data_IF_229197975245
#
_entry.id   IF_229197975245
#
_cell.length_a   1.000
_cell.length_b   1.000
_cell.length_c   1.000
_cell.angle_alpha   90.00
_cell.angle_beta   90.00
_cell.angle_gamma   90.00
#
_symmetry.space_group_name_H-M   'P 1'
#
loop_
_entity.id
_entity.type
_entity.pdbx_description
1 polymer ?
#
# COMPACT_ATOMS: atom_id res chain seq x y z
N UNK A 1 31.35 -58.43 -16.48
CA UNK A 1 30.10 -59.09 -17.20
C UNK A 1 29.40 -59.69 -15.57
N UNK A 2 28.57 -59.00 -15.70
CA UNK A 2 27.12 -59.70 -15.37
C UNK A 2 25.69 -58.41 -15.75
N UNK A 3 24.50 -59.43 -16.27
CA UNK A 3 23.94 -58.52 -17.37
C UNK A 3 23.04 -57.67 -16.75
N UNK A 4 22.92 -56.97 -17.19
CA UNK A 4 21.81 -55.86 -17.00
C UNK A 4 20.13 -56.51 -17.76
N UNK A 5 19.77 -56.98 -16.88
CA UNK A 5 18.54 -57.83 -17.75
C UNK A 5 17.25 -56.77 -17.86
N UNK A 6 16.76 -55.92 -18.44
CA UNK A 6 15.91 -55.08 -18.88
C UNK A 6 14.29 -55.93 -19.06
N UNK A 7 13.91 -56.30 -17.73
CA UNK A 7 12.02 -56.62 -17.93
C UNK A 7 12.00 -55.79 -18.69
N UNK A 8 11.30 -55.81 -20.42
CA UNK A 8 10.23 -55.39 -20.63
C UNK A 8 8.91 -55.81 -19.99
N UNK A 9 8.00 -55.22 -19.31
CA UNK A 9 7.24 -55.16 -18.69
C UNK A 9 6.24 -54.28 -19.71
N UNK A 10 5.79 -55.54 -20.99
CA UNK A 10 4.94 -54.88 -21.86
C UNK A 10 3.34 -54.74 -21.14
N UNK A 11 2.79 -53.29 -20.70
CA UNK A 11 1.83 -52.98 -20.01
C UNK A 11 0.64 -53.40 -21.37
N UNK A 12 -0.02 -54.65 -21.21
CA UNK A 12 -1.39 -54.98 -21.44
C UNK A 12 -2.26 -54.03 -21.04
N UNK A 13 -2.91 -53.11 -21.92
CA UNK A 13 -4.05 -52.57 -21.20
C UNK A 13 -5.25 -53.59 -20.78
N UNK A 14 -4.62 -54.09 -20.06
CA UNK A 14 -6.07 -54.98 -19.34
C UNK A 14 -7.09 -53.14 -18.99
N UNK A 15 -8.39 -53.19 -19.34
CA UNK A 15 -9.35 -52.34 -18.76
C UNK A 15 -9.62 -52.85 -17.24
N UNK A 16 -9.59 -52.37 -16.55
CA UNK A 16 -10.00 -52.48 -15.03
C UNK A 16 -11.48 -52.83 -15.19
N UNK A 17 -12.17 -53.64 -13.95
CA UNK A 17 -13.64 -53.66 -13.77
C UNK A 17 -14.18 -52.68 -13.28
N UNK A 18 -15.35 -51.90 -13.87
CA UNK A 18 -15.32 -50.94 -12.68
C UNK A 18 -15.51 -51.45 -11.18
N UNK A 19 -15.99 -52.47 -10.89
CA UNK A 19 -15.66 -52.87 -9.28
C UNK A 19 -14.19 -52.36 -8.69
N UNK A 20 -13.52 -53.26 -10.23
CA UNK A 20 -11.61 -52.92 -9.10
C UNK A 20 -11.11 -51.18 -9.88
N UNK A 21 -11.79 -50.53 -10.47
CA UNK A 21 -12.09 -48.90 -10.48
C UNK A 21 -12.44 -48.16 -9.25
N UNK A 22 -13.60 -48.91 -8.46
CA UNK A 22 -14.24 -47.70 -7.88
C UNK A 22 -12.75 -48.70 -6.30
N UNK A 23 -12.33 -49.89 -6.12
CA UNK A 23 -11.68 -50.16 -4.94
C UNK A 23 -10.32 -49.33 -4.92
N UNK A 24 -9.72 -49.25 -6.54
CA UNK A 24 -8.30 -48.42 -6.61
C UNK A 24 -8.45 -46.83 -5.85
N UNK A 25 -9.89 -46.60 -6.80
CA UNK A 25 -9.88 -44.65 -6.50
C UNK A 25 -10.34 -44.57 -5.13
N UNK A 26 -10.95 -45.88 -4.07
CA UNK A 26 -11.16 -45.79 -2.67
C UNK A 26 -9.65 -45.74 -2.10
N UNK A 27 -8.95 -46.60 -2.65
CA UNK A 27 -7.57 -46.77 -1.92
C UNK A 27 -7.06 -45.55 -1.93
N UNK A 28 -6.85 -44.62 -3.33
CA UNK A 28 -6.23 -43.89 -3.56
C UNK A 28 -6.69 -42.33 -2.66
N UNK A 29 -8.09 -42.53 -2.40
CA UNK A 29 -8.19 -41.49 -1.63
C UNK A 29 -8.06 -41.82 -0.15
N UNK A 30 -8.05 -42.70 -0.02
CA UNK A 30 -7.09 -43.06 2.00
C UNK A 30 -5.96 -42.93 1.86
N UNK A 31 -5.22 -42.93 0.38
CA UNK A 31 -3.47 -42.60 0.90
C UNK A 31 -3.37 -41.11 0.61
N UNK A 32 -4.22 -40.46 -0.05
CA UNK A 32 -4.19 -39.27 -0.15
C UNK A 32 -4.19 -38.47 1.25
N UNK A 33 -5.88 -38.75 1.89
CA UNK A 33 -6.17 -38.40 3.14
C UNK A 33 -4.85 -38.88 4.52
N UNK A 34 -4.12 -40.18 4.28
CA UNK A 34 -2.95 -40.05 5.00
C UNK A 34 -1.80 -39.42 4.79
N UNK A 35 -1.55 -39.05 3.86
CA UNK A 35 -0.40 -37.97 3.07
C UNK A 35 -1.21 -36.63 3.66
N UNK A 36 -2.30 -36.38 3.73
CA UNK A 36 -2.58 -34.77 3.74
C UNK A 36 -2.14 -34.74 5.57
N UNK A 37 -2.58 -35.87 6.40
CA UNK A 37 -2.86 -35.80 7.55
C UNK A 37 -0.70 -35.42 7.99
N UNK A 38 -0.13 -36.60 7.56
CA UNK A 38 1.46 -36.60 7.42
C UNK A 38 2.06 -35.31 7.39
N UNK A 39 1.94 -34.49 6.46
CA UNK A 39 1.79 -33.32 6.27
C UNK A 39 1.58 -32.01 7.33
N UNK A 40 0.06 -32.37 7.92
CA UNK A 40 -0.57 -31.41 8.63
C UNK A 40 0.52 -31.66 10.06
N UNK A 41 0.72 -32.61 10.46
CA UNK A 41 1.26 -33.35 11.99
C UNK A 41 2.85 -32.64 11.60
N UNK A 42 3.50 -32.89 10.81
CA UNK A 42 4.73 -32.33 10.70
C UNK A 42 4.82 -30.44 10.41
N UNK A 43 3.93 -30.07 9.83
CA UNK A 43 3.72 -28.45 9.86
C UNK A 43 3.58 -28.53 11.11
N UNK A 44 2.68 -29.07 12.36
CA UNK A 44 2.23 -28.58 13.50
C UNK A 44 3.41 -28.81 14.42
N UNK A 45 4.01 -30.02 14.16
CA UNK A 45 5.83 -30.23 14.67
C UNK A 45 6.78 -28.70 14.70
N UNK A 46 6.29 -28.84 13.16
CA UNK A 46 7.10 -27.52 13.29
C UNK A 46 6.82 -26.03 13.63
N UNK A 47 6.01 -25.85 13.62
CA UNK A 47 4.69 -24.43 14.17
C UNK A 47 5.43 -24.27 15.60
N UNK A 48 5.28 -25.64 16.60
CA UNK A 48 4.83 -25.66 17.84
C UNK A 48 6.91 -25.32 18.16
N UNK A 49 7.47 -26.08 17.66
CA UNK A 49 9.03 -25.64 17.68
C UNK A 49 9.58 -23.99 17.33
N UNK A 50 9.13 -23.46 16.31
CA UNK A 50 9.30 -22.26 16.09
C UNK A 50 8.40 -20.86 16.88
N UNK A 51 7.07 -21.75 17.68
CA UNK A 51 6.50 -20.38 18.18
C UNK A 51 7.05 -20.07 19.27
N UNK A 52 7.65 -19.24 19.58
CA UNK A 52 8.20 -18.88 20.95
C UNK A 52 7.31 -18.88 21.76
N UNK A 53 7.66 -19.61 22.79
CA UNK A 53 6.58 -19.37 24.05
C UNK A 53 6.42 -18.28 24.23
N UNK A 54 5.08 -17.27 24.71
CA UNK A 54 5.00 -16.00 24.58
C UNK A 54 4.69 -16.12 26.35
N UNK A 55 6.20 -16.26 26.70
CA UNK A 55 6.61 -15.84 27.92
C UNK A 55 5.29 -14.65 28.19
N UNK A 56 4.94 -14.40 28.94
CA UNK A 56 3.90 -13.42 29.73
C UNK A 56 5.06 -12.40 30.62
N UNK A 57 5.75 -11.93 30.44
CA UNK A 57 6.75 -11.24 30.88
C UNK A 57 6.19 -10.32 32.39
N UNK A 58 6.21 -10.87 33.20
CA UNK A 58 5.43 -9.88 34.51
C UNK A 58 6.12 -8.38 34.88
N UNK A 59 5.72 -7.66 35.26
CA UNK A 59 5.81 -6.57 35.87
C UNK A 59 7.16 -6.05 36.30
N UNK A 60 7.49 -7.02 37.07
CA UNK A 60 8.64 -7.20 37.82
C UNK A 60 9.74 -7.04 36.55
N UNK A 61 9.33 -8.15 35.63
CA UNK A 61 10.87 -8.66 34.70
C UNK A 61 10.94 -7.75 33.70
N UNK A 62 9.33 -6.77 33.49
CA UNK A 62 9.69 -5.48 32.46
C UNK A 62 10.30 -4.52 32.96
N UNK A 63 10.22 -4.15 34.44
CA UNK A 63 10.99 -3.25 35.01
C UNK A 63 12.40 -3.34 34.90
N UNK A 64 12.97 -4.73 34.98
CA UNK A 64 14.01 -4.91 35.10
C UNK A 64 14.78 -4.97 33.43
N UNK A 65 14.43 -5.37 33.04
CA UNK A 65 14.39 -5.32 31.49
C UNK A 65 14.75 -4.02 31.49
N UNK A 66 13.69 -2.88 31.43
CA UNK A 66 14.04 -1.40 31.32
C UNK A 66 14.76 -0.51 31.84
N UNK A 67 15.09 -1.04 33.32
CA UNK A 67 16.00 -0.87 34.04
C UNK A 67 17.62 -1.23 32.91
N UNK A 68 17.67 -2.34 32.73
CA UNK A 68 19.01 -2.71 32.29
C UNK A 68 19.27 -2.35 30.72
N UNK A 69 18.21 -2.23 29.87
CA UNK A 69 18.22 -1.60 28.90
C UNK A 69 18.59 0.27 29.07
N UNK A 70 18.09 0.59 29.84
CA UNK A 70 18.54 2.30 30.25
C UNK A 70 20.20 1.95 30.37
N UNK A 71 20.32 1.70 31.55
CA UNK A 71 21.99 1.32 32.15
C UNK A 71 22.62 1.16 31.35
N UNK A 72 22.28 0.40 30.41
CA UNK A 72 23.60 -0.08 29.27
C UNK A 72 23.58 0.83 27.76
N UNK A 73 22.36 1.69 27.61
CA UNK A 73 22.41 3.22 26.93
C UNK A 73 23.84 4.01 27.47
N UNK A 74 23.32 4.53 29.31
CA UNK A 74 23.71 5.38 29.70
C UNK A 74 25.27 5.01 29.79
N UNK A 75 25.48 4.00 29.86
CA UNK A 75 27.34 3.07 29.93
C UNK A 75 27.98 3.20 28.51
N UNK A 76 26.89 3.15 27.63
CA UNK A 76 27.58 3.45 26.03
C UNK A 76 27.58 4.55 25.69
N UNK A 77 26.62 5.47 25.89
CA UNK A 77 26.80 7.05 25.75
C UNK A 77 28.00 7.74 26.71
N UNK A 78 28.22 7.36 27.82
CA UNK A 78 29.92 7.08 29.04
C UNK A 78 31.13 7.30 28.31
N UNK A 79 30.73 6.14 27.35
CA UNK A 79 31.95 5.49 26.59
C UNK A 79 32.62 6.14 25.35
N UNK A 80 31.35 6.44 24.79
CA UNK A 80 30.91 7.02 23.42
C UNK A 80 31.95 9.00 24.06
N UNK A 81 31.23 9.12 24.69
CA UNK A 81 31.87 10.55 25.44
C UNK A 81 33.41 10.27 25.97
N UNK A 82 33.97 9.57 26.30
CA UNK A 82 35.34 9.35 27.20
C UNK A 82 36.03 8.96 26.05
N UNK A 83 35.56 8.03 25.20
CA UNK A 83 36.85 7.83 23.69
C UNK A 83 36.64 9.22 22.66
N UNK A 84 35.35 10.47 22.58
CA UNK A 84 35.63 11.31 22.03
C UNK A 84 36.53 12.39 22.71
N UNK A 85 36.24 12.66 24.08
CA UNK A 85 37.54 13.12 24.49
C UNK A 85 38.46 13.25 24.71
N UNK A 86 39.39 11.81 25.02
CA UNK A 86 40.88 11.17 24.75
C UNK A 86 40.98 11.08 23.13
N UNK A 87 40.45 11.18 21.90
CA UNK A 87 40.26 11.94 20.79
C UNK A 87 40.55 12.99 20.88
N UNK A 88 40.41 14.45 21.40
CA UNK A 88 40.28 15.29 21.02
C UNK A 88 41.63 15.80 22.02
N UNK A 89 41.56 15.37 22.94
CA UNK A 89 42.79 15.47 24.23
C UNK A 89 43.72 15.09 23.36
N UNK A 90 43.92 14.10 22.78
CA UNK A 90 45.17 13.54 21.46
C UNK A 90 45.48 14.81 20.33
N UNK A 91 44.50 15.19 19.74
CA UNK A 91 44.61 16.10 18.79
C UNK A 91 45.06 17.43 19.17
N UNK A 92 44.68 17.93 20.46
CA UNK A 92 45.31 19.36 20.64
C UNK A 92 46.06 19.49 21.51
N UNK A 93 47.69 19.01 21.24
CA UNK A 93 48.62 19.59 21.71
C UNK A 93 48.61 20.69 22.61
N UNK A 94 48.48 20.65 24.43
CA UNK A 94 48.75 22.03 24.72
C UNK A 94 49.50 23.30 24.41
N UNK A 95 48.67 23.94 24.00
CA UNK A 95 49.39 25.87 23.47
C UNK A 95 49.70 25.66 22.04
N UNK A 96 49.28 25.30 21.28
CA UNK A 96 48.73 25.28 19.76
C UNK A 96 47.40 25.96 19.37
N UNK A 97 47.70 27.48 18.99
CA UNK A 97 46.76 28.32 18.29
C UNK A 97 46.30 27.75 17.08
N UNK A 98 45.25 27.29 16.63
CA UNK A 98 44.49 27.05 15.10
C UNK A 98 44.92 27.92 14.54
N UNK A 99 45.35 28.04 13.30
CA UNK A 99 46.32 28.73 12.11
C UNK A 99 45.11 28.68 11.25
N UNK A 100 45.08 29.68 10.65
CA UNK A 100 43.76 30.41 9.45
C UNK A 100 44.26 29.66 8.29
N UNK A 101 44.94 29.03 8.07
CA UNK A 101 44.98 27.74 7.09
C UNK A 101 44.15 26.19 7.40
N UNK A 102 44.65 25.50 9.19
CA UNK A 102 43.59 24.83 9.26
C UNK A 102 42.28 25.11 9.34
N UNK A 103 41.57 26.38 10.25
CA UNK A 103 40.65 26.90 10.14
C UNK A 103 39.62 26.82 9.04
N UNK A 104 40.65 27.16 7.76
CA UNK A 104 39.94 27.14 6.69
C UNK A 104 39.96 25.47 6.04
N UNK A 105 40.26 24.40 6.31
CA UNK A 105 40.54 23.37 6.31
C UNK A 105 39.06 22.68 6.89
N UNK A 106 39.00 23.32 8.31
CA UNK A 106 38.29 23.26 9.03
C UNK A 106 36.68 22.99 8.58
N UNK A 107 36.55 24.33 8.28
CA UNK A 107 35.17 25.14 7.35
C UNK A 107 35.00 24.45 5.71
N UNK A 108 36.20 24.17 5.53
CA UNK A 108 35.67 23.23 4.16
C UNK A 108 35.61 21.98 4.38
N UNK A 109 36.14 20.98 5.26
CA UNK A 109 35.51 19.61 5.93
C UNK A 109 34.13 19.72 6.34
N UNK A 110 33.73 20.78 7.39
CA UNK A 110 32.36 20.86 7.86
C UNK A 110 31.47 21.39 7.49
N UNK A 111 31.46 22.54 6.56
CA UNK A 111 30.54 22.93 5.66
C UNK A 111 30.44 22.35 4.39
N UNK A 112 31.39 22.70 3.32
CA UNK A 112 31.15 21.75 1.97
C UNK A 112 30.99 20.60 2.02
N UNK A 113 32.12 20.12 2.19
CA UNK A 113 31.89 18.21 1.87
C UNK A 113 30.60 17.84 2.39
N UNK A 114 30.49 18.31 4.20
CA UNK A 114 29.57 17.49 4.07
C UNK A 114 28.05 18.14 3.52
N UNK A 115 27.66 19.02 3.19
CA UNK A 115 26.75 19.47 2.55
C UNK A 115 26.54 19.11 1.58
N UNK A 116 27.09 19.02 0.56
CA UNK A 116 27.70 18.04 -0.61
C UNK A 116 27.26 16.46 -0.42
N UNK A 117 28.00 15.54 0.76
CA UNK A 117 27.42 14.48 1.21
C UNK A 117 25.93 14.42 1.25
N UNK A 118 25.16 15.12 2.07
CA UNK A 118 24.05 15.34 2.41
C UNK A 118 22.79 15.78 1.07
N UNK A 119 23.38 16.34 0.22
CA UNK A 119 22.85 17.00 -0.91
C UNK A 119 22.74 15.63 -1.65
N UNK A 120 24.08 14.64 -1.92
CA UNK A 120 24.39 13.55 -2.82
C UNK A 120 22.94 12.87 -2.32
N UNK A 121 22.97 12.68 -0.69
CA UNK A 121 22.29 11.48 -0.24
C UNK A 121 20.94 11.51 -0.27
N UNK A 122 20.61 13.39 -0.30
CA UNK A 122 18.99 13.50 -0.51
C UNK A 122 18.60 13.08 -1.86
N UNK A 123 19.36 13.51 -3.19
CA UNK A 123 19.38 13.54 -4.23
C UNK A 123 19.00 12.45 -4.60
N UNK A 124 19.68 11.15 -4.16
CA UNK A 124 19.89 9.60 -4.11
C UNK A 124 17.99 9.11 -3.74
N UNK A 125 18.16 9.30 -2.21
CA UNK A 125 17.50 8.92 -1.59
C UNK A 125 15.43 9.15 -2.73
N UNK A 126 15.87 11.10 -3.06
CA UNK A 126 14.43 11.45 -3.60
C UNK A 126 14.44 10.87 -5.01
N UNK A 127 15.60 10.32 -5.50
CA UNK A 127 15.56 9.32 -7.21
C UNK A 127 14.31 8.30 -6.29
N UNK A 128 14.88 7.46 -5.28
CA UNK A 128 14.14 6.33 -4.74
C UNK A 128 13.38 6.11 -4.29
N UNK A 129 13.04 6.58 -3.77
CA UNK A 129 11.49 6.93 -3.12
C UNK A 129 10.65 8.06 -3.38
N UNK A 130 10.80 8.99 -4.40
CA UNK A 130 10.19 9.75 -4.85
C UNK A 130 10.45 9.86 -6.26
N UNK A 131 10.23 9.24 -6.88
CA UNK A 131 10.36 8.71 -8.45
C UNK A 131 9.53 10.31 -9.22
N UNK A 132 10.00 11.22 -10.00
CA UNK A 132 9.27 11.60 -10.28
C UNK A 132 7.65 11.41 -11.14
N UNK A 133 6.66 12.01 -10.99
CA UNK A 133 5.57 11.36 -12.04
C UNK A 133 6.18 11.66 -13.24
N UNK A 134 5.76 10.75 -14.01
CA UNK A 134 5.79 11.03 -15.36
C UNK A 134 5.30 12.28 -16.02
N UNK A 135 5.81 13.16 -16.74
CA UNK A 135 5.30 14.61 -16.97
C UNK A 135 4.56 14.09 -18.08
N UNK A 136 3.01 14.21 -18.19
CA UNK A 136 2.36 14.59 -19.08
C UNK A 136 1.90 15.53 -19.81
N UNK A 137 3.20 15.14 -21.00
CA UNK A 137 2.70 15.79 -21.92
C UNK A 137 1.81 15.78 -22.64
N UNK A 138 0.39 16.57 -22.85
CA UNK A 138 -0.54 16.32 -23.55
C UNK A 138 -0.08 16.46 -24.89
N UNK A 139 -0.91 15.81 -26.12
CA UNK A 139 -0.36 15.61 -27.47
C UNK A 139 -0.99 16.76 -27.52
N UNK A 140 -0.39 17.54 -28.87
CA UNK A 140 -1.29 18.60 -29.02
C UNK A 140 -3.12 18.74 -29.87
N UNK A 141 -3.29 16.89 -30.07
CA UNK A 141 -4.63 17.22 -30.07
C UNK A 141 -5.27 17.08 -29.11
N UNK A 142 -5.04 16.79 -28.07
CA UNK A 142 -5.41 16.92 -26.44
C UNK A 142 -5.54 18.25 -25.94
N UNK A 143 -4.52 19.23 -26.00
CA UNK A 143 -4.66 20.49 -25.87
C UNK A 143 -5.63 21.35 -26.68
N UNK A 144 -5.62 21.23 -27.76
CA UNK A 144 -6.43 21.48 -28.80
C UNK A 144 -7.90 21.37 -28.72
N UNK A 145 -8.39 19.86 -28.43
CA UNK A 145 -9.71 19.84 -27.75
C UNK A 145 -10.10 20.50 -26.55
N UNK A 146 -9.22 20.40 -25.35
CA UNK A 146 -9.24 20.87 -24.05
C UNK A 146 -9.62 22.87 -24.36
N UNK A 147 -8.80 23.35 -25.05
CA UNK A 147 -8.72 24.83 -25.63
C UNK A 147 -10.20 25.33 -26.29
N UNK A 148 -11.04 24.08 -27.22
CA UNK A 148 -12.17 24.45 -27.92
C UNK A 148 -13.28 24.23 -26.57
N UNK A 149 -13.08 23.06 -25.91
CA UNK A 149 -14.32 22.97 -24.70
C UNK A 149 -13.84 24.28 -23.95
N UNK A 150 -13.02 25.02 -23.88
CA UNK A 150 -13.01 26.03 -22.74
C UNK A 150 -13.36 27.12 -23.45
N UNK A 151 -13.16 27.30 -24.63
CA UNK A 151 -13.24 28.58 -25.18
C UNK A 151 -14.87 28.67 -26.78
N UNK A 152 -15.57 27.36 -26.48
CA UNK A 152 -17.03 27.01 -27.22
C UNK A 152 -17.51 27.06 -26.06
N UNK A 153 -18.50 27.96 -25.40
CA UNK A 153 -19.55 27.59 -24.67
C UNK A 153 -20.77 28.24 -25.04
N UNK A 154 -21.49 27.48 -25.69
CA UNK A 154 -22.98 27.64 -25.91
C UNK A 154 -23.66 27.90 -25.64
N UNK A 155 -24.02 29.47 -24.89
CA UNK A 155 -24.67 30.31 -23.89
C UNK A 155 -26.11 29.38 -24.24
N UNK A 156 -26.48 29.72 -25.26
CA UNK A 156 -28.04 29.25 -25.89
C UNK A 156 -28.53 27.72 -24.76
N UNK A 157 -27.62 26.80 -24.90
CA UNK A 157 -28.07 25.72 -24.54
C UNK A 157 -27.64 25.62 -23.01
N UNK A 158 -26.23 26.09 -22.49
CA UNK A 158 -26.51 26.56 -21.30
C UNK A 158 -27.25 26.78 -20.29
N UNK A 159 -27.85 28.27 -20.87
CA UNK A 159 -28.91 28.72 -20.57
C UNK A 159 -30.62 27.66 -20.60
N UNK A 160 -30.64 27.11 -21.73
CA UNK A 160 -31.84 26.28 -21.77
C UNK A 160 -31.74 24.88 -20.13
N UNK A 161 -30.43 24.83 -19.82
CA UNK A 161 -29.94 23.88 -19.06
C UNK A 161 -30.54 24.16 -17.78
N UNK A 162 -30.06 25.41 -17.81
CA UNK A 162 -30.25 26.60 -16.57
C UNK A 162 -31.55 26.46 -16.29
N UNK A 163 -32.13 26.83 -17.01
CA UNK A 163 -33.72 27.29 -17.26
C UNK A 163 -34.52 26.28 -16.51
N UNK A 164 -33.81 24.76 -17.07
CA UNK A 164 -34.93 23.17 -16.63
C UNK A 164 -34.58 23.25 -15.36
N UNK A 165 -33.45 22.94 -14.89
CA UNK A 165 -32.98 22.90 -13.50
C UNK A 165 -33.59 23.86 -12.46
N UNK A 166 -33.31 25.07 -12.78
CA UNK A 166 -33.47 25.69 -11.52
C UNK A 166 -34.94 26.53 -11.46
N UNK A 167 -35.65 26.95 -13.04
CA UNK A 167 -36.38 27.56 -13.06
C UNK A 167 -37.84 26.96 -13.68
N UNK A 168 -37.95 26.14 -14.36
CA UNK A 168 -38.91 25.24 -14.80
C UNK A 168 -39.49 24.79 -13.52
N UNK A 169 -39.03 23.75 -12.31
CA UNK A 169 -39.60 23.10 -10.80
C UNK A 169 -40.29 24.32 -10.46
N UNK A 170 -39.95 25.57 -10.29
CA UNK A 170 -40.44 26.41 -9.57
C UNK A 170 -41.63 27.10 -10.28
N UNK A 171 -42.06 27.10 -11.30
CA UNK A 171 -42.89 27.76 -12.27
C UNK A 171 -44.23 26.71 -11.97
N UNK A 172 -45.30 27.62 -11.80
CA UNK A 172 -46.66 26.61 -11.42
C UNK A 172 -47.16 25.77 -12.72
N UNK A 173 -47.12 24.59 -12.94
CA UNK A 173 -47.92 23.66 -14.00
C UNK A 173 -49.09 24.21 -14.72
N UNK A 174 -48.77 24.83 -15.64
CA UNK A 174 -50.45 25.46 -16.90
C UNK A 174 -51.14 24.27 -16.93
N UNK A 175 -51.33 23.57 -16.46
CA UNK A 175 -51.86 22.61 -17.21
C UNK A 175 -53.63 23.10 -17.81
N UNK A 176 -53.82 23.03 -19.24
CA UNK A 176 -55.02 23.51 -19.73
C UNK A 176 -55.97 22.54 -19.33
N UNK A 177 -56.71 22.76 -18.68
CA UNK A 177 -57.87 22.21 -18.04
C UNK A 177 -58.53 21.73 -19.50
N UNK A 178 -58.86 20.08 -19.79
CA UNK A 178 -59.82 20.14 -20.56
C UNK A 178 -61.30 20.62 -20.85
N UNK A 179 -62.38 20.37 -21.55
CA UNK A 179 -63.03 21.33 -21.54
C UNK A 179 -64.01 20.46 -20.88
N UNK A 180 -64.18 18.94 -20.17
CA UNK A 180 -64.58 18.39 -19.58
C UNK A 180 -64.84 18.50 -18.24
N UNK A 181 -63.34 19.04 -17.97
CA UNK A 181 -63.18 19.49 -16.72
C UNK A 181 -63.49 20.55 -16.02
N UNK A 182 -63.97 21.52 -17.19
CA UNK A 182 -64.09 22.38 -17.50
C UNK A 182 -65.77 23.10 -17.11
N UNK A 183 -66.54 21.72 -17.58
CA UNK A 183 -67.84 21.93 -17.06
C UNK A 183 -68.34 21.11 -15.93
N UNK A 184 -67.57 19.67 -15.40
CA UNK A 184 -67.90 19.67 -13.85
C UNK A 184 -67.48 20.86 -12.71
N UNK A 185 -66.08 21.37 -13.31
CA UNK A 185 -65.92 22.75 -12.56
C UNK A 185 -67.56 23.54 -12.52
N UNK A 186 -67.69 24.10 -13.60
CA UNK A 186 -68.99 25.21 -13.51
C UNK A 186 -70.22 24.14 -12.98
N UNK A 187 -70.26 23.15 -13.26
CA UNK A 187 -71.94 22.36 -12.34
C UNK A 187 -71.47 22.15 -11.32
N UNK A 188 -70.04 22.33 -10.38
CA UNK A 188 -70.21 21.93 -9.06
C UNK A 188 -69.87 23.28 -8.63
N UNK A 189 -69.50 24.68 -9.38
CA UNK A 189 -69.76 25.96 -8.77
C UNK A 189 -71.43 26.75 -9.17
N UNK A 190 -72.34 26.34 -9.70
CA UNK A 190 -73.55 26.60 -10.11
C UNK A 190 -74.24 26.12 -9.16
N UNK A 191 -74.29 25.04 -8.13
CA UNK A 191 -75.46 25.22 -6.72
C UNK A 191 -75.61 26.09 -5.94
N UNK A 192 -75.58 26.98 -6.14
CA UNK A 192 -76.38 28.18 -5.75
C UNK A 192 -76.79 29.18 -6.20
N UNK A 193 -77.81 28.78 -7.17
CA UNK A 193 -79.18 30.05 -6.92
C UNK A 193 -80.28 29.32 -7.13
N UNK A 194 -81.93 29.45 -6.15
CA UNK A 194 -82.76 28.97 -6.77
C UNK A 194 -83.36 29.12 -7.57
#
# INVERSE_FOLDING_TARGET
MTAVESSANHSTSRKLSPEEAEQTTQRLYYQQQEKSKQWDDKRQQILAKVRPESKVITGEELSALVQRVYDQQVERKKKTKETLKAKQDALIPEGKSITEGELQEMVQRMYYTENEKKVKTMSSLRQKYQPAPPKKTLEKEQMEESAKRLSSVDWDKRERELYEKHVLPQEPKTAKLTKVQIQETATRLSTTSK
#
